data_IF_348546639926
#
_entry.id   IF_348546639926
#
_cell.length_a   1.000
_cell.length_b   1.000
_cell.length_c   1.000
_cell.angle_alpha   90.00
_cell.angle_beta   90.00
_cell.angle_gamma   90.00
#
_symmetry.space_group_name_H-M   'P 1'
#
loop_
_entity.id
_entity.type
_entity.pdbx_description
1 polymer ?
#
# COMPACT_ATOMS: atom_id res chain seq x y z
N UNK A 1 7.74 -3.71 -21.10
CA UNK A 1 8.84 -2.90 -21.63
C UNK A 1 8.71 -1.57 -21.04
N UNK A 2 9.65 -0.92 -20.72
CA UNK A 2 9.39 0.53 -20.16
C UNK A 2 9.56 1.49 -21.33
N UNK A 3 9.02 2.44 -21.50
CA UNK A 3 9.32 3.02 -22.76
C UNK A 3 9.61 4.43 -22.59
N UNK A 4 10.43 5.24 -23.03
CA UNK A 4 11.23 6.06 -22.76
C UNK A 4 10.58 7.10 -23.60
N UNK A 5 10.29 8.70 -22.98
CA UNK A 5 9.52 9.59 -23.31
C UNK A 5 9.93 9.61 -24.99
N UNK A 6 8.44 9.68 -26.19
CA UNK A 6 8.96 10.19 -27.31
C UNK A 6 9.24 12.02 -27.30
N UNK A 7 9.75 12.04 -28.58
CA UNK A 7 9.85 13.13 -29.22
C UNK A 7 11.31 13.82 -29.51
N UNK A 8 12.39 12.86 -29.34
CA UNK A 8 13.82 13.88 -29.21
C UNK A 8 14.67 13.44 -30.46
N UNK A 9 14.82 12.82 -31.59
CA UNK A 9 15.45 12.10 -32.21
C UNK A 9 15.84 13.27 -32.94
N UNK A 10 17.07 14.50 -33.21
CA UNK A 10 17.52 14.72 -34.28
C UNK A 10 18.06 14.20 -35.35
N UNK A 11 18.04 14.80 -36.99
CA UNK A 11 18.80 14.56 -37.71
C UNK A 11 19.97 14.35 -38.00
N UNK A 12 20.60 13.24 -38.45
CA UNK A 12 22.47 13.06 -38.41
C UNK A 12 22.51 13.63 -39.93
N UNK A 13 23.37 14.35 -39.63
CA UNK A 13 23.83 15.55 -41.52
C UNK A 13 25.54 15.20 -41.58
N UNK A 14 25.55 14.91 -40.47
CA UNK A 14 27.58 15.08 -40.27
C UNK A 14 28.10 14.04 -39.40
N UNK A 15 29.48 13.65 -38.99
CA UNK A 15 30.08 12.82 -37.76
C UNK A 15 29.90 14.10 -36.58
N UNK A 16 29.94 15.21 -36.17
CA UNK A 16 29.47 15.79 -35.46
C UNK A 16 28.14 16.09 -34.83
N UNK A 17 27.11 16.25 -35.49
CA UNK A 17 26.01 16.24 -35.36
C UNK A 17 25.77 14.60 -34.58
N UNK A 18 25.78 13.36 -35.36
CA UNK A 18 25.96 12.48 -34.44
C UNK A 18 26.72 11.63 -33.11
N UNK A 19 27.71 12.60 -33.05
CA UNK A 19 28.74 12.60 -31.54
C UNK A 19 27.56 13.55 -30.40
N UNK A 20 27.10 14.70 -31.22
CA UNK A 20 25.58 15.61 -30.24
C UNK A 20 24.71 14.74 -30.19
N UNK A 21 24.19 14.64 -30.66
CA UNK A 21 22.96 13.37 -30.96
C UNK A 21 23.28 12.05 -29.77
N UNK A 22 24.26 11.42 -30.17
CA UNK A 22 24.92 10.71 -28.66
C UNK A 22 24.74 10.83 -27.60
N UNK A 23 25.33 11.94 -27.40
CA UNK A 23 25.80 12.61 -25.92
C UNK A 23 24.43 13.05 -25.43
N UNK A 24 23.64 13.61 -25.87
CA UNK A 24 22.03 14.33 -25.80
C UNK A 24 21.87 12.68 -25.40
N UNK A 25 21.38 12.18 -26.25
CA UNK A 25 20.63 10.69 -26.01
C UNK A 25 21.08 9.94 -24.67
N UNK A 26 22.40 10.16 -24.61
CA UNK A 26 23.11 9.49 -23.32
C UNK A 26 22.43 10.43 -21.99
N UNK A 27 23.06 11.58 -22.13
CA UNK A 27 22.32 12.76 -20.88
C UNK A 27 20.59 12.02 -20.58
N UNK A 28 20.09 12.00 -21.34
CA UNK A 28 18.31 11.68 -21.81
C UNK A 28 18.48 10.88 -21.36
N UNK A 29 19.08 9.79 -21.86
CA UNK A 29 18.67 7.77 -20.67
C UNK A 29 19.07 8.07 -19.57
N UNK A 30 20.43 8.63 -19.62
CA UNK A 30 20.55 8.58 -17.70
C UNK A 30 19.89 9.40 -17.25
N UNK A 31 19.40 10.67 -17.81
CA UNK A 31 18.14 11.05 -16.57
C UNK A 31 16.70 10.38 -16.59
N UNK A 32 16.58 9.97 -17.96
CA UNK A 32 15.15 9.18 -17.95
C UNK A 32 15.55 7.91 -17.48
N UNK A 33 16.64 6.90 -17.00
CA UNK A 33 16.80 5.89 -16.28
C UNK A 33 16.98 6.10 -14.85
N UNK A 34 17.10 7.31 -14.53
CA UNK A 34 17.22 7.71 -12.99
C UNK A 34 16.00 8.18 -12.58
N UNK A 35 14.84 8.67 -13.53
CA UNK A 35 13.85 9.27 -12.90
C UNK A 35 12.99 8.03 -12.79
N UNK A 36 12.63 8.73 -11.54
CA UNK A 36 11.48 7.88 -10.69
C UNK A 36 10.12 8.22 -11.45
N UNK A 37 9.44 8.63 -12.38
CA UNK A 37 8.39 8.91 -12.60
C UNK A 37 7.61 7.63 -13.07
N UNK A 38 6.10 7.80 -13.14
CA UNK A 38 5.17 7.10 -13.47
C UNK A 38 5.74 6.51 -14.92
N UNK A 39 4.85 5.33 -15.14
CA UNK A 39 5.55 4.40 -16.09
C UNK A 39 4.26 5.34 -17.66
N UNK A 40 5.09 5.18 -18.51
CA UNK A 40 4.06 5.73 -19.92
C UNK A 40 3.36 4.88 -20.47
N UNK A 41 2.15 5.62 -20.83
CA UNK A 41 0.92 5.00 -21.02
C UNK A 41 0.77 5.92 -22.72
N UNK A 42 0.93 5.26 -23.98
CA UNK A 42 1.06 6.05 -24.96
C UNK A 42 1.31 7.45 -25.09
N UNK A 43 2.73 7.55 -24.79
CA UNK A 43 3.37 8.70 -25.17
C UNK A 43 3.13 9.41 -23.48
N UNK A 44 1.89 9.37 -22.47
CA UNK A 44 1.75 10.59 -21.44
C UNK A 44 2.39 9.37 -19.80
N UNK A 45 2.77 10.25 -18.43
CA UNK A 45 3.16 9.47 -17.79
C UNK A 45 1.26 9.30 -17.36
N UNK A 46 1.39 7.41 -16.51
CA UNK A 46 0.55 6.87 -16.07
C UNK A 46 -0.38 8.11 -15.02
N UNK A 47 -1.74 7.90 -14.47
CA UNK A 47 -2.42 8.98 -13.41
C UNK A 47 -2.89 7.30 -12.30
N UNK A 48 -2.44 6.19 -12.77
CA UNK A 48 -3.41 5.06 -11.97
C UNK A 48 -2.23 5.16 -10.35
N UNK A 49 -3.38 4.79 -9.49
CA UNK A 49 -2.62 4.42 -8.07
C UNK A 49 -2.24 2.90 -8.46
N UNK A 50 -1.35 2.19 -8.18
CA UNK A 50 -1.02 0.94 -8.46
C UNK A 50 -0.79 0.59 -9.48
N UNK A 51 -0.98 -1.24 -9.92
CA UNK A 51 -0.28 -1.35 -10.79
C UNK A 51 -1.80 -1.68 -12.03
N UNK A 52 -1.32 -1.60 -13.50
CA UNK A 52 -2.42 -1.52 -14.17
C UNK A 52 -3.29 -2.69 -14.14
N UNK A 53 -4.64 -2.44 -14.28
CA UNK A 53 -5.77 -3.60 -14.66
C UNK A 53 -6.58 -3.54 -16.20
N UNK A 54 -5.46 -3.22 -17.26
CA UNK A 54 -5.91 -3.23 -18.57
C UNK A 54 -4.89 -3.83 -19.32
N UNK A 55 -4.40 -4.57 -20.25
CA UNK A 55 -3.78 -5.09 -21.11
C UNK A 55 -2.94 -6.64 -20.86
N UNK A 56 -2.44 -6.88 -22.10
CA UNK A 56 -1.80 -7.80 -21.82
C UNK A 56 0.04 -7.84 -21.61
N UNK A 57 0.35 -8.45 -20.02
CA UNK A 57 1.24 -8.59 -19.45
C UNK A 57 1.96 -9.52 -19.24
N UNK A 58 3.40 -9.82 -19.04
CA UNK A 58 4.47 -10.87 -19.10
C UNK A 58 4.83 -10.50 -17.50
N UNK A 59 5.41 -11.94 -17.49
CA UNK A 59 6.28 -12.20 -16.07
C UNK A 59 7.49 -11.78 -16.39
N UNK A 60 7.55 -10.49 -14.74
CA UNK A 60 9.04 -9.34 -15.09
C UNK A 60 8.52 -8.13 -15.35
N UNK A 61 7.68 -8.16 -16.67
CA UNK A 61 7.00 -6.62 -16.60
C UNK A 61 7.09 -5.84 -15.03
N UNK A 62 7.78 -4.77 -15.87
CA UNK A 62 7.66 -3.10 -14.56
C UNK A 62 6.82 -2.43 -14.62
N UNK A 63 5.99 -1.93 -13.61
CA UNK A 63 5.24 -0.50 -13.49
C UNK A 63 5.55 0.36 -12.50
N UNK A 64 5.57 1.79 -12.79
CA UNK A 64 5.47 2.53 -11.41
C UNK A 64 4.53 3.24 -11.74
N UNK A 65 3.41 3.64 -10.72
CA UNK A 65 1.98 4.32 -10.72
C UNK A 65 2.91 5.63 -10.22
N UNK A 66 1.68 6.73 -10.45
CA UNK A 66 1.35 7.85 -10.17
C UNK A 66 2.03 8.34 -8.93
N UNK A 67 2.09 7.89 -7.79
CA UNK A 67 2.96 8.08 -6.34
C UNK A 67 4.53 7.20 -6.68
N UNK A 68 4.52 7.08 -7.44
CA UNK A 68 6.46 6.17 -7.04
C UNK A 68 6.40 5.01 -6.88
N UNK A 69 4.84 4.34 -6.30
CA UNK A 69 5.38 2.76 -5.87
C UNK A 69 5.29 2.13 -7.28
N UNK A 70 6.40 1.01 -6.86
CA UNK A 70 6.71 0.17 -8.00
C UNK A 70 6.29 -1.04 -7.69
N UNK A 71 6.06 -2.23 -9.18
CA UNK A 71 5.35 -2.77 -9.10
C UNK A 71 6.12 -4.37 -10.16
N UNK A 72 5.94 -5.12 -10.09
CA UNK A 72 6.68 -6.11 -10.76
C UNK A 72 5.37 -7.35 -11.34
N UNK A 73 5.24 -7.75 -12.64
CA UNK A 73 4.31 -8.61 -12.83
C UNK A 73 4.25 -10.23 -12.42
N UNK A 74 4.14 -10.62 -11.48
CA UNK A 74 4.16 -12.28 -11.28
C UNK A 74 3.74 -13.32 -11.79
N UNK A 75 2.43 -12.41 -12.39
CA UNK A 75 1.80 -13.95 -13.44
C UNK A 75 1.19 -13.34 -14.54
N UNK A 76 1.67 -13.64 -15.66
CA UNK A 76 1.69 -12.76 -16.83
C UNK A 76 -0.51 -13.66 -17.62
N UNK A 77 -0.62 -12.44 -18.28
CA UNK A 77 -2.33 -12.10 -17.93
C UNK A 77 -3.15 -11.39 -18.90
N UNK A 78 -4.54 -10.82 -18.74
CA UNK A 78 -4.88 -9.69 -19.23
C UNK A 78 -6.18 -9.41 -17.91
N UNK A 79 -5.93 -8.89 -16.72
CA UNK A 79 -4.46 -8.50 -16.68
C UNK A 79 -3.74 -9.28 -15.78
N UNK A 80 -2.29 -9.20 -15.57
CA UNK A 80 -1.33 -9.71 -15.46
C UNK A 80 -2.00 -9.49 -13.56
N UNK A 81 -0.84 -10.30 -13.08
CA UNK A 81 -0.77 -10.38 -11.14
C UNK A 81 0.38 -9.54 -11.10
N UNK A 82 0.22 -8.75 -10.00
CA UNK A 82 1.55 -7.50 -9.60
C UNK A 82 1.83 -7.85 -8.09
N UNK A 83 2.85 -7.63 -7.85
CA UNK A 83 3.63 -7.33 -6.64
C UNK A 83 4.47 -5.87 -6.30
N UNK A 84 4.12 -5.50 -5.92
CA UNK A 84 4.56 -4.02 -5.12
C UNK A 84 5.76 -4.31 -4.42
N UNK A 85 7.30 -4.10 -4.85
CA UNK A 85 8.57 -4.28 -4.74
C UNK A 85 8.83 -2.97 -3.72
N UNK A 86 8.49 -1.36 -4.38
CA UNK A 86 8.79 -0.58 -3.58
C UNK A 86 7.53 0.66 -3.24
N UNK A 87 7.34 0.51 -2.24
CA UNK A 87 6.57 1.60 -1.50
C UNK A 87 6.20 2.71 -2.41
N UNK A 88 5.06 3.44 -2.29
CA UNK A 88 5.31 4.68 -2.80
C UNK A 88 5.79 5.41 -1.47
N UNK A 89 6.22 7.01 -1.52
CA UNK A 89 6.69 7.89 -0.82
C UNK A 89 6.30 9.01 -0.38
N UNK A 90 5.41 9.48 0.53
CA UNK A 90 4.73 10.28 0.23
C UNK A 90 5.09 11.32 1.33
N UNK A 91 4.85 12.73 1.17
CA UNK A 91 4.95 13.73 2.46
C UNK A 91 3.65 13.70 3.12
N UNK A 92 2.40 13.30 2.76
CA UNK A 92 1.06 13.70 3.07
C UNK A 92 0.15 12.45 2.85
N UNK A 93 -0.58 11.47 3.99
CA UNK A 93 -1.28 10.49 3.81
C UNK A 93 -2.40 10.98 2.54
N UNK A 94 -2.67 10.06 1.41
CA UNK A 94 -3.67 10.28 0.62
C UNK A 94 -4.96 9.30 1.27
N UNK A 95 -6.00 9.77 0.88
CA UNK A 95 -7.23 9.58 1.16
C UNK A 95 -7.98 8.04 0.55
N UNK A 96 -7.83 7.32 1.54
CA UNK A 96 -7.90 5.38 1.75
C UNK A 96 -9.08 5.21 0.67
N UNK A 97 -9.00 4.72 0.11
CA UNK A 97 -10.52 3.98 -0.87
C UNK A 97 -10.29 4.33 -2.52
N UNK A 98 -9.16 4.90 -2.80
CA UNK A 98 -8.93 4.98 -4.45
C UNK A 98 -6.90 3.86 -4.59
N UNK A 99 -6.59 3.49 -3.67
CA UNK A 99 -5.45 2.60 -3.55
C UNK A 99 -6.15 1.17 -3.74
N UNK A 100 -5.13 -0.07 -4.76
CA UNK A 100 -5.36 -1.13 -4.47
C UNK A 100 -5.26 -1.72 -3.01
N UNK A 101 -6.41 -3.12 -2.28
CA UNK A 101 -6.22 -3.79 -1.53
C UNK A 101 -4.05 -4.48 -1.59
N UNK A 102 -3.81 -3.90 -0.74
CA UNK A 102 -1.99 -4.58 -0.12
C UNK A 102 -1.39 -3.25 -0.71
N UNK A 103 -1.96 -2.16 -1.04
CA UNK A 103 -0.88 -1.29 -1.49
C UNK A 103 0.07 -0.41 -0.47
N UNK A 104 1.15 -0.53 -0.04
CA UNK A 104 1.58 0.10 0.96
C UNK A 104 2.40 1.91 0.65
N UNK A 105 2.18 2.17 1.62
CA UNK A 105 3.04 3.82 1.77
C UNK A 105 3.83 4.14 3.23
N UNK A 106 4.57 4.58 2.62
CA UNK A 106 5.80 4.91 3.46
C UNK A 106 5.85 6.85 3.26
N UNK A 107 5.25 7.07 4.52
CA UNK A 107 4.94 8.91 4.82
C UNK A 107 6.56 9.12 5.37
N UNK A 108 7.32 10.25 4.44
CA UNK A 108 8.59 10.25 5.18
C UNK A 108 8.63 11.83 6.37
N UNK A 109 7.23 12.24 6.25
CA UNK A 109 7.29 13.38 7.43
C UNK A 109 7.10 12.99 8.69
N UNK A 110 6.51 11.68 8.81
CA UNK A 110 5.88 10.86 10.15
C UNK A 110 6.65 9.73 10.73
N UNK A 111 7.25 9.09 9.38
CA UNK A 111 7.60 7.99 9.33
C UNK A 111 6.60 7.10 9.44
N UNK A 112 5.39 7.20 9.13
CA UNK A 112 4.16 6.03 8.65
C UNK A 112 4.61 4.89 7.78
N UNK A 113 4.28 3.80 8.01
CA UNK A 113 4.14 2.92 7.34
C UNK A 113 2.26 2.92 7.17
N UNK A 114 1.81 2.64 6.19
CA UNK A 114 0.53 2.59 5.62
C UNK A 114 0.04 1.27 4.62
N UNK A 115 -0.63 0.51 5.16
CA UNK A 115 -1.38 -0.35 4.24
C UNK A 115 -2.73 -0.39 3.96
N UNK A 116 -3.00 -0.54 3.00
CA UNK A 116 -4.83 -0.14 2.58
C UNK A 116 -5.18 -1.95 1.91
N UNK A 117 -6.53 -1.39 2.54
CA UNK A 117 -7.26 -2.70 1.65
C UNK A 117 -8.54 -2.10 1.88
N UNK A 118 -8.27 -2.15 0.67
CA UNK A 118 -9.61 -1.43 -0.05
C UNK A 118 -9.84 -0.08 0.75
N UNK A 119 -11.37 0.13 1.15
CA UNK A 119 -11.63 1.55 1.83
C UNK A 119 -10.87 1.39 3.18
N UNK A 120 -10.16 0.68 3.53
CA UNK A 120 -9.45 0.51 4.79
C UNK A 120 -8.10 0.82 5.03
N UNK A 121 -7.28 1.41 5.84
CA UNK A 121 -6.21 0.94 5.98
C UNK A 121 -5.19 1.18 7.56
N UNK A 122 -4.08 0.76 7.65
CA UNK A 122 -4.06 0.53 8.87
C UNK A 122 -2.16 1.43 8.85
N UNK A 123 -1.86 2.19 9.87
CA UNK A 123 -0.89 2.88 10.14
C UNK A 123 0.12 2.56 11.08
N UNK A 124 1.07 2.34 10.45
CA UNK A 124 2.38 2.33 11.67
C UNK A 124 3.28 2.93 11.95
N UNK A 125 3.54 3.71 12.96
CA UNK A 125 4.70 5.02 13.26
C UNK A 125 5.96 4.37 13.65
N UNK A 126 6.97 4.33 13.14
CA UNK A 126 8.06 4.07 12.94
C UNK A 126 9.16 4.90 13.52
N UNK A 127 9.82 5.10 15.13
CA UNK A 127 10.40 5.97 15.16
C UNK A 127 10.26 7.32 15.68
N UNK A 128 9.19 7.68 15.75
CA UNK A 128 8.42 9.03 16.24
C UNK A 128 8.25 9.13 17.39
N UNK A 129 9.36 8.70 18.61
CA UNK A 129 9.17 9.31 19.56
C UNK A 129 8.62 8.22 20.38
N UNK A 130 8.42 7.99 21.93
CA UNK A 130 8.40 7.36 22.90
C UNK A 130 7.05 5.95 23.12
N UNK A 131 6.38 6.49 21.69
CA UNK A 131 5.43 5.12 21.52
C UNK A 131 5.37 5.14 20.10
N UNK A 132 5.66 3.59 19.83
CA UNK A 132 5.34 3.17 18.60
C UNK A 132 3.82 3.41 18.25
N UNK A 133 2.81 4.05 17.78
CA UNK A 133 1.05 3.94 17.36
C UNK A 133 0.68 3.05 16.57
N UNK A 134 -0.23 2.41 16.09
CA UNK A 134 -0.91 1.94 15.44
C UNK A 134 -2.60 2.36 15.45
N UNK A 135 -2.04 3.09 14.01
CA UNK A 135 -3.49 3.68 13.87
C UNK A 135 -4.66 2.77 12.64
N UNK A 136 -5.83 3.38 12.77
CA UNK A 136 -6.56 2.25 11.78
C UNK A 136 -7.63 3.64 10.92
N UNK A 137 -7.41 3.71 9.62
CA UNK A 137 -7.76 4.36 8.55
C UNK A 137 -9.11 3.90 7.79
N UNK A 138 -9.47 5.35 7.34
CA UNK A 138 -10.72 4.86 5.90
C UNK A 138 -12.21 5.13 6.77
N UNK A 139 -13.30 3.66 6.19
CA UNK A 139 -14.56 3.39 6.80
C UNK A 139 -14.60 3.22 8.63
N UNK A 140 -15.19 4.08 9.01
CA UNK A 140 -15.36 4.01 10.60
C UNK A 140 -15.21 2.37 10.77
N UNK A 141 -14.40 2.16 11.59
CA UNK A 141 -14.71 0.66 12.18
C UNK A 141 -15.94 0.66 12.68
N UNK A 142 -16.73 -0.49 11.75
CA UNK A 142 -17.58 -0.77 12.76
C UNK A 142 -17.23 -1.50 13.93
N UNK A 143 -17.06 -1.16 14.92
CA UNK A 143 -16.89 -1.16 16.41
C UNK A 143 -17.49 -2.99 16.16
N UNK A 144 -16.64 -3.81 16.10
CA UNK A 144 -17.33 -5.24 16.46
C UNK A 144 -18.15 -5.11 17.73
N UNK A 145 -19.89 -5.05 17.08
CA UNK A 145 -20.85 -4.49 18.33
C UNK A 145 -19.93 -5.53 19.39
N UNK A 146 -20.28 -5.33 20.80
CA UNK A 146 -20.93 -5.89 21.58
C UNK A 146 -21.80 -6.99 21.63
N UNK A 147 -22.00 -7.75 21.08
CA UNK A 147 -22.92 -8.70 21.02
C UNK A 147 -23.52 -8.83 22.32
N UNK A 148 -24.59 -9.69 21.68
CA UNK A 148 -25.94 -10.04 23.42
C UNK A 148 -24.59 -10.85 24.04
N UNK A 149 -23.78 -11.60 23.56
CA UNK A 149 -23.09 -12.61 24.17
C UNK A 149 -21.48 -11.51 24.63
N UNK A 150 -21.29 -10.48 24.66
CA UNK A 150 -20.39 -9.56 25.37
C UNK A 150 -20.56 -9.09 26.13
N UNK A 151 -20.31 -9.52 27.49
CA UNK A 151 -20.53 -8.38 28.63
C UNK A 151 -19.87 -7.58 28.56
N UNK A 152 -19.97 -6.34 29.38
CA UNK A 152 -19.56 -4.93 29.37
C UNK A 152 -18.81 -5.12 30.85
N UNK A 153 -17.86 -4.58 31.18
CA UNK A 153 -17.73 -4.52 32.71
C UNK A 153 -16.72 -2.99 32.74
N UNK A 154 -18.15 -2.31 33.41
CA UNK A 154 -18.04 -0.90 33.49
C UNK A 154 -17.77 -0.66 35.14
N UNK A 155 -17.27 -1.54 35.60
CA UNK A 155 -17.59 -1.10 37.21
C UNK A 155 -17.27 -2.37 37.84
N UNK A 156 -16.63 -2.52 39.29
CA UNK A 156 -16.56 -3.15 39.95
C UNK A 156 -17.52 -4.52 40.56
N UNK A 157 -18.90 -3.56 40.33
CA UNK A 157 -19.99 -4.75 39.97
C UNK A 157 -20.23 -5.39 39.45
N UNK A 158 -20.08 -4.75 37.81
CA UNK A 158 -20.71 -5.84 36.61
C UNK A 158 -19.67 -6.71 36.72
N UNK A 159 -18.22 -6.59 37.16
CA UNK A 159 -16.94 -7.39 37.41
C UNK A 159 -17.72 -8.84 38.00
N UNK A 160 -17.90 -7.96 39.25
CA UNK A 160 -18.52 -9.19 40.43
C UNK A 160 -19.55 -10.17 39.62
N UNK A 161 -20.34 -9.48 39.13
CA UNK A 161 -21.62 -10.22 38.34
C UNK A 161 -20.96 -11.38 37.38
N UNK A 162 -20.13 -10.49 36.34
CA UNK A 162 -19.29 -11.64 35.36
C UNK A 162 -19.10 -12.82 35.75
N UNK A 163 -17.88 -12.33 37.19
CA UNK A 163 -17.35 -13.45 37.65
C UNK A 163 -17.77 -14.77 38.30
N UNK A 164 -18.64 -14.09 38.73
CA UNK A 164 -20.05 -15.26 39.44
C UNK A 164 -20.98 -16.13 38.19
N UNK A 165 -21.26 -15.20 37.25
CA UNK A 165 -21.73 -16.16 36.00
C UNK A 165 -21.28 -17.08 35.17
N UNK A 166 -19.50 -16.95 35.23
CA UNK A 166 -18.28 -17.43 34.55
C UNK A 166 -18.62 -18.47 35.55
N UNK A 167 -18.40 -18.58 37.20
CA UNK A 167 -18.04 -19.48 37.41
C UNK A 167 -19.59 -20.64 37.55
N UNK A 168 -20.76 -20.25 37.72
CA UNK A 168 -21.89 -21.13 37.59
C UNK A 168 -22.05 -21.72 36.11
N UNK A 169 -21.40 -21.15 35.16
CA UNK A 169 -21.37 -22.35 33.60
C UNK A 169 -20.30 -23.06 34.39
N UNK A 170 -18.98 -22.58 34.68
CA UNK A 170 -17.94 -23.37 34.65
C UNK A 170 -18.60 -24.74 35.30
N UNK A 171 -19.26 -24.37 36.75
CA UNK A 171 -20.25 -25.49 37.82
C UNK A 171 -20.65 -26.42 36.98
N UNK A 172 -21.85 -25.95 35.99
CA UNK A 172 -22.84 -26.44 35.71
C UNK A 172 -22.00 -27.53 34.29
N UNK A 173 -20.95 -26.99 33.73
CA UNK A 173 -20.44 -27.94 32.33
C UNK A 173 -19.32 -28.95 33.74
N UNK A 174 -18.97 -28.66 34.85
CA UNK A 174 -18.29 -29.63 35.63
C UNK A 174 -16.97 -29.27 35.71
N UNK A 175 -16.55 -28.55 35.30
CA UNK A 175 -15.03 -27.79 34.70
C UNK A 175 -14.01 -27.43 35.96
N UNK A 176 -15.86 -27.00 37.12
CA UNK A 176 -14.90 -26.84 38.71
C UNK A 176 -15.60 -27.47 39.26
N UNK A 177 -15.44 -27.45 40.44
CA UNK A 177 -16.06 -27.90 41.99
C UNK A 177 -17.24 -26.38 42.20
N UNK A 178 -18.30 -26.83 42.62
CA UNK A 178 -19.00 -25.55 43.43
C UNK A 178 -18.43 -25.91 44.45
N UNK A 179 -18.79 -24.40 45.01
CA UNK A 179 -18.11 -24.38 46.21
C UNK A 179 -18.99 -24.63 47.47
N UNK A 180 -19.26 -25.65 48.89
CA UNK A 180 -20.15 -25.44 49.69
C UNK A 180 -20.43 -24.07 49.92
#
# INVERSE_FOLDING_TARGET
MSTIAPGRLFNVTDAASFVALSQQNWVIASEELFRRLATYQNGTSNTLNGPPTTGTWSVGDFWRDQKGAEFVCTGAGTPGTWRQITPATVTADPASGTFPTGYLIVNVTDGGLKRHAGSLSWEIQVGAGTAAKVGFHGATPVGQRANTDQAVATDLASVIVLANELRAALVEKGLIKGGA
#
